data_IF_285841996354
#
_entry.id   IF_285841996354
#
_cell.length_a   1.000
_cell.length_b   1.000
_cell.length_c   1.000
_cell.angle_alpha   90.00
_cell.angle_beta   90.00
_cell.angle_gamma   90.00
#
_symmetry.space_group_name_H-M   'P 1'
#
loop_
_entity.id
_entity.type
_entity.pdbx_description
1 polymer ?
#
# COMPACT_ATOMS: atom_id res chain seq x y z
N UNK A 1 -13.31 -6.46 1.49
CA UNK A 1 -11.97 -7.03 2.13
C UNK A 1 -10.89 -5.77 1.32
N UNK A 2 -10.40 -5.80 1.73
CA UNK A 2 -9.54 -4.48 1.51
C UNK A 2 -8.34 -5.36 0.39
N UNK A 3 -8.22 -4.99 -0.76
CA UNK A 3 -7.33 -5.83 -2.15
C UNK A 3 -5.95 -4.22 -2.19
N UNK A 4 -4.84 -5.00 -2.47
CA UNK A 4 -3.77 -4.10 -2.87
C UNK A 4 -2.66 -5.18 -3.66
N UNK A 5 -2.63 -4.32 -4.70
CA UNK A 5 -2.26 -5.19 -5.95
C UNK A 5 -0.69 -3.82 -5.85
N UNK A 6 0.74 -4.74 -6.25
CA UNK A 6 1.81 -4.20 -6.07
C UNK A 6 2.37 -4.72 -6.94
N UNK A 7 3.02 -3.87 -7.91
CA UNK A 7 3.58 -4.45 -9.31
C UNK A 7 5.23 -4.04 -9.49
N UNK A 8 5.81 -4.48 -9.95
CA UNK A 8 7.25 -5.08 -10.62
C UNK A 8 7.58 -5.05 -11.75
N UNK A 9 8.59 -4.38 -12.27
CA UNK A 9 8.84 -4.56 -13.28
C UNK A 9 9.56 -6.14 -13.60
N UNK A 10 10.33 -6.33 -14.92
CA UNK A 10 10.94 -8.08 -14.88
C UNK A 10 11.97 -7.53 -14.56
N UNK A 11 12.95 -6.59 -13.97
CA UNK A 11 14.62 -6.74 -13.58
C UNK A 11 13.63 -7.04 -11.53
N UNK A 12 12.54 -6.98 -11.14
CA UNK A 12 12.44 -6.49 -9.91
C UNK A 12 12.04 -5.78 -9.23
N UNK A 13 12.64 -4.58 -9.79
CA UNK A 13 11.94 -3.29 -9.26
C UNK A 13 10.49 -2.67 -8.90
N UNK A 14 10.00 -2.18 -7.74
CA UNK A 14 8.95 -1.81 -7.47
C UNK A 14 8.53 -0.33 -8.70
N UNK A 15 6.84 -0.38 -9.05
CA UNK A 15 6.42 0.16 -9.84
C UNK A 15 5.42 0.66 -9.42
N UNK A 16 4.57 0.40 -8.77
CA UNK A 16 3.19 1.02 -8.43
C UNK A 16 2.66 -0.23 -7.40
N UNK A 17 1.82 0.29 -6.52
CA UNK A 17 0.62 0.12 -5.69
C UNK A 17 -0.51 0.68 -5.22
N UNK A 18 -1.40 -0.21 -5.35
CA UNK A 18 -2.69 0.42 -5.45
C UNK A 18 -3.30 -0.65 -4.58
N UNK A 19 -4.36 0.36 -3.28
CA UNK A 19 -4.75 -0.13 -2.07
C UNK A 19 -6.48 0.52 -2.55
N UNK A 20 -7.63 -0.86 -2.50
CA UNK A 20 -8.82 -0.34 -2.97
C UNK A 20 -9.69 -1.23 -2.05
N UNK A 21 -10.66 -0.64 -1.77
CA UNK A 21 -11.85 -1.28 -0.80
C UNK A 21 -11.65 -1.23 0.66
N UNK A 22 -12.76 -1.40 1.34
CA UNK A 22 -12.81 -1.47 2.49
C UNK A 22 -12.56 -3.33 3.13
N UNK A 23 -12.30 -3.08 4.56
CA UNK A 23 -11.88 -4.02 5.35
C UNK A 23 -12.93 -4.99 5.99
N UNK A 24 -14.42 -3.96 5.99
CA UNK A 24 -15.51 -4.55 6.48
C UNK A 24 -15.45 -5.40 7.76
N UNK A 25 -14.39 -5.10 8.79
CA UNK A 25 -13.79 -5.62 10.20
C UNK A 25 -15.16 -4.98 11.16
N UNK A 26 -15.55 -3.77 10.60
CA UNK A 26 -16.25 -3.18 11.74
C UNK A 26 -16.96 -1.50 11.02
N UNK A 27 -17.81 -1.56 11.52
CA UNK A 27 -18.33 0.05 10.65
C UNK A 27 -17.31 0.76 10.79
N UNK A 28 -17.34 1.93 9.89
CA UNK A 28 -16.85 2.89 9.52
C UNK A 28 -16.67 3.90 10.10
N UNK A 29 -15.49 4.10 10.59
CA UNK A 29 -14.88 4.99 11.54
C UNK A 29 -14.02 4.31 12.98
N UNK A 30 -14.56 3.00 12.89
CA UNK A 30 -14.58 2.14 14.26
C UNK A 30 -13.32 0.76 13.64
N UNK A 31 -13.11 0.84 11.82
CA UNK A 31 -12.55 -0.01 11.22
C UNK A 31 -11.23 -0.33 12.15
N UNK A 32 -10.63 -0.99 12.24
CA UNK A 32 -8.81 -0.68 12.97
C UNK A 32 -8.39 -1.46 11.80
N UNK A 33 -8.78 -2.27 11.14
CA UNK A 33 -8.21 -2.72 9.60
C UNK A 33 -7.99 -2.04 9.42
N UNK A 34 -9.39 -1.46 8.26
CA UNK A 34 -8.76 -0.32 7.55
C UNK A 34 -7.88 0.66 7.93
N UNK A 35 -7.66 1.33 9.44
CA UNK A 35 -7.30 2.43 9.81
C UNK A 35 -5.25 1.94 9.80
N UNK A 36 -5.18 0.67 10.42
CA UNK A 36 -4.24 -0.26 10.20
C UNK A 36 -3.78 0.05 8.65
N UNK A 37 -4.24 -0.39 7.78
CA UNK A 37 -3.79 -0.06 6.34
C UNK A 37 -3.28 1.22 5.88
N UNK A 38 -4.33 1.94 6.33
CA UNK A 38 -4.76 3.31 5.97
C UNK A 38 -3.24 3.90 6.42
N UNK A 39 -3.17 3.70 7.45
CA UNK A 39 -2.11 4.62 8.25
C UNK A 39 -0.61 3.82 7.51
N UNK A 40 -0.46 2.50 6.72
CA UNK A 40 0.63 1.82 6.91
C UNK A 40 1.01 2.37 5.27
N UNK A 41 -0.41 2.51 4.72
CA UNK A 41 0.22 2.70 3.06
C UNK A 41 -0.02 4.57 2.80
N UNK A 42 -0.27 5.13 3.46
CA UNK A 42 -0.16 6.54 3.84
C UNK A 42 1.07 7.12 3.96
N UNK A 43 1.74 6.70 5.16
CA UNK A 43 2.95 6.66 5.49
C UNK A 43 3.95 6.25 4.44
N UNK A 44 3.96 5.28 3.98
CA UNK A 44 4.53 4.58 3.25
C UNK A 44 4.77 6.26 1.49
N UNK A 45 3.64 6.43 1.52
CA UNK A 45 3.96 7.36 0.41
C UNK A 45 4.39 8.55 0.97
N UNK A 46 4.36 8.97 1.92
CA UNK A 46 5.17 10.55 2.44
C UNK A 46 5.98 10.38 3.03
N UNK A 47 6.94 9.34 3.53
CA UNK A 47 8.20 8.79 3.70
C UNK A 47 8.66 8.64 2.11
N UNK A 48 8.50 8.05 0.66
CA UNK A 48 8.65 8.27 -0.01
C UNK A 48 9.13 9.34 -0.96
N UNK A 49 7.77 10.43 -0.39
CA UNK A 49 8.27 11.95 -1.16
C UNK A 49 8.98 12.72 -0.31
N UNK A 50 8.53 12.81 1.15
CA UNK A 50 8.97 13.82 1.98
C UNK A 50 10.36 13.49 2.58
N UNK A 51 10.62 12.48 2.76
CA UNK A 51 11.98 11.84 3.41
C UNK A 51 12.81 11.38 2.25
N UNK A 52 12.83 11.05 1.16
CA UNK A 52 13.62 10.33 0.30
C UNK A 52 13.62 11.04 -1.08
N UNK A 53 12.85 11.91 -1.21
CA UNK A 53 12.65 12.74 -2.71
C UNK A 53 12.63 11.63 -3.72
N UNK A 54 11.85 10.38 -3.61
CA UNK A 54 11.58 10.08 -4.76
C UNK A 54 10.23 10.53 -5.58
N UNK A 55 10.38 10.46 -6.92
CA UNK A 55 9.57 11.12 -8.01
C UNK A 55 8.10 9.87 -7.68
N UNK A 56 7.52 10.41 -7.44
CA UNK A 56 6.09 9.72 -7.36
C UNK A 56 5.09 10.09 -8.12
N UNK A 57 3.46 10.07 -8.72
CA UNK A 57 2.65 10.12 -8.76
C UNK A 57 1.71 9.31 -8.16
N UNK A 58 0.83 10.09 -7.15
CA UNK A 58 -0.36 9.49 -6.65
C UNK A 58 -2.01 10.14 -6.58
N UNK A 59 -2.35 8.79 -6.95
CA UNK A 59 -3.82 9.79 -7.03
C UNK A 59 -4.78 8.81 -5.83
N UNK A 60 -5.99 9.74 -5.04
CA UNK A 60 -6.30 9.68 -4.11
C UNK A 60 -8.65 9.35 -4.45
N UNK A 61 -8.82 8.80 -3.92
CA UNK A 61 -10.12 8.71 -4.67
C UNK A 61 -10.57 8.88 -3.05
N UNK A 62 -11.18 10.00 -2.42
CA UNK A 62 -11.93 10.02 -1.09
C UNK A 62 -13.23 9.96 -1.40
N UNK A 63 -14.18 10.00 -2.76
CA UNK A 63 -15.22 9.42 -2.89
C UNK A 63 -15.82 8.17 -3.05
N UNK A 64 -14.57 7.13 -3.16
CA UNK A 64 -15.10 6.08 -2.93
C UNK A 64 -14.34 5.01 -1.84
N UNK A 65 -14.27 6.15 -1.20
CA UNK A 65 -13.67 4.87 0.22
C UNK A 65 -12.11 5.20 0.72
N UNK A 66 -11.38 6.29 -0.21
CA UNK A 66 -10.14 6.65 0.04
C UNK A 66 -8.99 5.21 -0.72
N UNK A 67 -9.65 5.21 -1.70
CA UNK A 67 -9.06 3.73 -2.75
C UNK A 67 -7.38 5.22 -2.52
N UNK A 68 -6.09 4.65 -2.98
CA UNK A 68 -4.90 5.00 -3.15
C UNK A 68 -4.32 4.38 -4.37
N UNK A 69 -3.69 4.99 -5.33
CA UNK A 69 -2.55 4.64 -6.19
C UNK A 69 -1.55 5.17 -6.30
N UNK A 70 0.36 4.77 -5.86
CA UNK A 70 1.05 5.16 -6.07
C UNK A 70 2.14 4.69 -7.06
N UNK A 71 2.20 5.23 -7.71
CA UNK A 71 3.02 5.17 -9.40
C UNK A 71 4.64 5.64 -8.71
N UNK A 72 5.71 4.94 -8.76
CA UNK A 72 7.05 5.46 -8.85
C UNK A 72 7.49 5.73 -10.32
N UNK A 73 7.91 6.70 -10.52
CA UNK A 73 8.21 7.52 -11.90
C UNK A 73 9.66 7.60 -12.61
N UNK A 74 10.28 6.98 -11.49
CA UNK A 74 11.67 6.39 -11.82
C UNK A 74 11.65 5.24 -11.13
N UNK A 75 12.96 4.24 -11.24
CA UNK A 75 13.51 3.26 -10.51
C UNK A 75 13.77 3.83 -9.12
N UNK A 76 13.24 2.91 -8.24
CA UNK A 76 13.20 3.23 -6.79
C UNK A 76 15.06 3.22 -6.38
N UNK A 77 15.36 3.92 -5.26
CA UNK A 77 16.51 3.51 -4.47
C UNK A 77 16.39 2.47 -3.56
N UNK A 78 17.08 2.03 -3.48
CA UNK A 78 17.56 0.83 -1.84
C UNK A 78 16.37 1.19 -1.06
N UNK A 79 16.66 2.09 -0.52
CA UNK A 79 15.61 2.60 0.56
C UNK A 79 14.64 2.87 0.02
N UNK A 80 14.25 3.20 -0.97
CA UNK A 80 12.63 3.16 -1.40
C UNK A 80 12.27 1.65 -1.33
N UNK A 81 13.08 0.98 -2.28
CA UNK A 81 12.35 -0.49 -1.99
C UNK A 81 12.66 -1.29 -1.02
N UNK A 82 13.22 -1.04 0.38
CA UNK A 82 12.94 -1.43 1.31
C UNK A 82 11.71 -1.00 2.26
N UNK A 83 11.60 0.08 1.95
CA UNK A 83 10.30 1.06 2.93
C UNK A 83 9.16 0.28 2.39
N UNK A 84 9.42 0.00 0.78
CA UNK A 84 8.16 -0.84 0.47
C UNK A 84 7.58 -2.09 0.77
N UNK A 85 9.25 -2.84 1.34
CA UNK A 85 9.61 -3.98 1.56
C UNK A 85 8.76 -4.02 3.30
N UNK A 86 9.15 -2.92 3.91
CA UNK A 86 8.73 -2.67 5.17
C UNK A 86 6.99 -2.47 5.29
N UNK A 87 6.09 -1.92 4.28
CA UNK A 87 4.96 -1.73 3.92
C UNK A 87 4.65 -2.90 4.01
N UNK A 88 5.13 -3.68 3.06
CA UNK A 88 4.25 -5.21 2.72
C UNK A 88 4.24 -6.24 4.01
N UNK A 89 5.29 -6.11 4.68
CA UNK A 89 5.85 -6.68 5.73
C UNK A 89 4.86 -6.43 7.03
N UNK A 90 4.07 -4.94 7.11
CA UNK A 90 3.33 -4.90 7.78
C UNK A 90 1.95 -5.33 7.54
N UNK A 91 1.71 -5.66 6.15
CA UNK A 91 0.25 -6.16 5.61
C UNK A 91 0.12 -7.70 6.31
N UNK A 92 1.83 -8.33 6.11
CA UNK A 92 1.52 -9.50 6.51
C UNK A 92 0.99 -9.64 7.73
N UNK A 93 1.53 -8.88 8.82
CA UNK A 93 1.37 -8.48 10.15
C UNK A 93 -0.46 -8.57 10.55
N UNK A 94 -0.50 -7.67 9.71
CA UNK A 94 -1.98 -7.33 9.87
C UNK A 94 -3.46 -8.48 9.56
N UNK A 95 -2.53 -9.22 8.09
CA UNK A 95 -3.13 -10.64 7.63
C UNK A 95 -3.35 -11.38 8.89
N UNK A 96 -2.07 -11.63 9.76
CA UNK A 96 -1.52 -13.41 10.78
C UNK A 96 -2.39 -12.35 11.74
N UNK A 97 -3.25 -10.87 12.25
CA UNK A 97 -4.01 -11.01 13.40
C UNK A 97 -4.92 -10.86 13.29
N UNK A 98 -6.12 -10.49 12.28
CA UNK A 98 -7.23 -10.44 11.73
C UNK A 98 -7.83 -11.36 10.52
N UNK A 99 -6.56 -11.72 9.58
CA UNK A 99 -7.06 -12.99 8.61
C UNK A 99 -7.24 -12.06 7.14
N UNK A 100 -6.98 -13.30 6.20
CA UNK A 100 -7.04 -12.78 4.84
C UNK A 100 -8.34 -12.29 4.05
N UNK A 101 -9.33 -12.35 4.99
CA UNK A 101 -11.01 -11.95 4.78
C UNK A 101 -10.94 -10.79 4.81
N UNK A 102 -10.51 -9.90 5.42
CA UNK A 102 -10.34 -8.17 5.75
C UNK A 102 -9.28 -7.49 4.85
N UNK A 103 -8.39 -8.69 4.49
CA UNK A 103 -7.24 -8.07 3.39
C UNK A 103 -6.42 -9.12 2.80
N UNK A 104 -6.18 -8.77 1.68
CA UNK A 104 -5.37 -9.58 0.99
C UNK A 104 -4.37 -8.54 0.01
N UNK A 105 -3.10 -9.29 -0.54
CA UNK A 105 -2.41 -8.25 -1.30
C UNK A 105 -1.89 -9.33 -2.38
N UNK A 106 -1.24 -8.74 -3.29
CA UNK A 106 -0.78 -9.96 -4.74
C UNK A 106 0.38 -8.80 -5.41
N UNK A 107 1.44 -9.56 -5.58
CA UNK A 107 2.53 -8.57 -6.44
C UNK A 107 2.63 -9.67 -7.56
N UNK A 108 2.36 -8.67 -8.83
CA UNK A 108 2.63 -9.18 -10.30
C UNK A 108 4.08 -8.23 -10.62
N UNK A 109 4.12 -8.90 -11.36
CA UNK A 109 5.43 -8.30 -12.29
C UNK A 109 4.97 -8.15 -13.36
N UNK A 110 4.94 -7.10 -14.09
CA UNK A 110 4.36 -6.72 -15.20
C UNK A 110 5.34 -6.66 -16.80
#
# INVERSE_FOLDING_TARGET
MIRIQIEKNRNGSYRSFVCKGHADYAKEGSDVVCAGVSALVINTVNCLEDLLGEKISVAFDEKNGGDIECRLLDIPSEKASFLIDCMIHGFDWIIGQYGRKYLDYEIKEA
#
